data_IF_907844393101
#
_entry.id   IF_907844393101
#
_cell.length_a   1.000
_cell.length_b   1.000
_cell.length_c   1.000
_cell.angle_alpha   90.00
_cell.angle_beta   90.00
_cell.angle_gamma   90.00
#
_symmetry.space_group_name_H-M   'P 1'
#
loop_
_entity.id
_entity.type
_entity.pdbx_description
1 polymer ?
#
# COMPACT_ATOMS: atom_id res chain seq x y z
N UNK A 1 4.09 6.36 -19.02
CA UNK A 1 5.10 5.79 -18.17
C UNK A 1 4.96 4.70 -17.71
N UNK A 2 6.63 4.21 -18.05
CA UNK A 2 6.69 2.50 -16.77
C UNK A 2 6.15 2.61 -15.70
N UNK A 3 6.11 1.70 -14.98
CA UNK A 3 6.02 1.51 -13.47
C UNK A 3 5.81 -0.40 -12.75
N UNK A 4 6.41 -0.38 -11.49
CA UNK A 4 6.59 -1.70 -11.25
C UNK A 4 5.03 -2.20 -10.69
N UNK A 5 3.90 -1.03 -10.65
CA UNK A 5 2.73 -1.24 -10.22
C UNK A 5 1.99 -1.44 -11.66
N UNK A 6 2.12 -1.45 -12.90
CA UNK A 6 1.56 -1.67 -14.41
C UNK A 6 0.26 -2.85 -13.83
N UNK A 7 0.32 -3.93 -13.54
CA UNK A 7 -0.42 -4.77 -13.13
C UNK A 7 -1.60 -4.82 -12.56
N UNK A 8 -1.40 -3.62 -11.14
CA UNK A 8 -2.82 -3.07 -10.92
C UNK A 8 -3.72 -2.18 -11.34
N UNK A 9 -3.27 -2.10 -12.99
CA UNK A 9 -4.50 -1.25 -13.37
C UNK A 9 -5.13 -2.24 -14.22
N UNK A 10 -5.01 -3.65 -13.99
CA UNK A 10 -5.74 -4.87 -14.72
C UNK A 10 -6.91 -5.57 -13.53
N UNK A 11 -6.46 -4.92 -12.45
CA UNK A 11 -7.10 -5.91 -11.55
C UNK A 11 -7.85 -4.75 -10.32
N UNK A 12 -7.16 -3.57 -10.17
CA UNK A 12 -7.68 -2.71 -9.46
C UNK A 12 -7.65 -1.50 -9.74
N UNK A 13 -7.94 -0.65 -10.81
CA UNK A 13 -7.63 -0.06 -11.73
C UNK A 13 -7.67 1.44 -10.88
N UNK A 14 -8.66 1.25 -9.55
CA UNK A 14 -9.40 2.66 -8.99
C UNK A 14 -7.14 2.51 -7.92
N UNK A 15 -6.86 1.76 -7.66
CA UNK A 15 -5.27 1.66 -6.89
C UNK A 15 -4.22 2.30 -7.55
N UNK A 16 -4.18 2.48 -9.07
CA UNK A 16 -3.15 2.16 -10.16
C UNK A 16 -2.90 3.91 -9.46
N UNK A 17 -3.19 4.78 -9.47
CA UNK A 17 -3.16 5.86 -9.54
C UNK A 17 -2.23 6.28 -7.99
N UNK A 18 -2.64 5.66 -7.03
CA UNK A 18 -1.82 5.61 -5.44
C UNK A 18 -0.59 4.90 -5.27
N UNK A 19 -0.79 4.04 -6.53
CA UNK A 19 0.50 3.30 -6.29
C UNK A 19 1.59 3.55 -7.55
N UNK A 20 0.95 4.31 -7.82
CA UNK A 20 2.30 5.03 -8.78
C UNK A 20 3.13 6.41 -8.12
N UNK A 21 2.01 7.34 -7.51
CA UNK A 21 2.11 8.48 -6.48
C UNK A 21 3.26 7.99 -5.50
N UNK A 22 3.09 6.61 -5.00
CA UNK A 22 3.75 6.24 -3.22
C UNK A 22 5.16 5.43 -4.46
N UNK A 23 5.14 5.53 -5.69
CA UNK A 23 6.43 5.08 -6.11
C UNK A 23 7.31 5.73 -6.50
N UNK A 24 6.93 6.95 -7.34
CA UNK A 24 7.08 8.20 -7.71
C UNK A 24 7.93 9.21 -6.12
N UNK A 25 7.22 9.11 -5.31
CA UNK A 25 7.43 9.57 -4.09
C UNK A 25 8.93 8.99 -3.07
N UNK A 26 9.06 7.68 -3.71
CA UNK A 26 9.91 7.04 -2.40
C UNK A 26 11.12 7.69 -1.99
N UNK A 27 12.04 8.18 -3.00
CA UNK A 27 13.24 8.98 -3.04
C UNK A 27 13.46 10.36 -2.90
N UNK A 28 12.10 11.23 -3.38
CA UNK A 28 11.98 12.53 -2.77
C UNK A 28 11.45 13.13 -2.12
N UNK A 29 10.16 12.33 -1.87
CA UNK A 29 9.10 12.38 -0.94
C UNK A 29 8.79 11.17 -0.06
N UNK A 30 9.82 11.30 0.50
CA UNK A 30 9.69 9.47 1.54
C UNK A 30 8.06 9.21 2.48
N UNK A 31 7.48 10.09 2.93
CA UNK A 31 6.66 10.96 3.51
C UNK A 31 5.04 10.39 3.25
N UNK A 32 5.52 11.21 1.71
CA UNK A 32 4.28 10.86 0.75
C UNK A 32 4.05 9.46 0.80
N UNK A 33 5.18 8.91 0.17
CA UNK A 33 5.41 7.29 -0.19
C UNK A 33 4.84 6.44 0.83
N UNK A 34 5.07 6.35 1.31
CA UNK A 34 4.37 6.02 2.68
C UNK A 34 2.75 5.90 3.11
N UNK A 35 2.59 7.69 3.08
CA UNK A 35 1.19 7.57 2.80
C UNK A 35 0.52 6.99 1.82
N UNK A 36 0.49 7.26 0.73
CA UNK A 36 -0.15 6.22 -0.43
C UNK A 36 0.11 4.73 -0.55
N UNK A 37 1.47 4.23 0.01
CA UNK A 37 1.59 2.99 0.31
C UNK A 37 0.08 2.05 1.56
N UNK A 38 0.26 2.73 2.44
CA UNK A 38 -0.79 2.13 3.88
C UNK A 38 -2.19 3.01 2.79
N UNK A 39 -2.84 3.59 1.81
CA UNK A 39 -4.20 4.02 1.78
C UNK A 39 -4.01 2.61 0.75
N UNK A 40 -3.49 2.05 -0.07
CA UNK A 40 -3.48 0.99 -1.63
C UNK A 40 -3.61 -0.08 -0.25
N UNK A 41 -2.72 -0.95 0.87
CA UNK A 41 -2.63 -1.30 1.90
C UNK A 41 -4.31 -1.64 2.61
N UNK A 42 -5.04 -0.69 3.06
CA UNK A 42 -5.87 -0.42 3.36
C UNK A 42 -7.46 -1.06 2.36
N UNK A 43 -7.33 -0.68 1.35
CA UNK A 43 -8.38 -0.71 0.37
C UNK A 43 -8.43 -2.29 -0.14
N UNK A 44 -6.59 -3.02 -0.45
CA UNK A 44 -6.43 -4.54 -0.59
C UNK A 44 -6.83 -5.34 0.22
N UNK A 45 -6.55 -4.57 1.66
CA UNK A 45 -7.14 -6.09 2.99
C UNK A 45 -9.14 -5.71 2.57
N UNK A 46 -9.55 -4.48 2.62
CA UNK A 46 -10.72 -4.67 2.33
C UNK A 46 -11.36 -5.43 1.15
N UNK A 47 -10.75 -5.60 0.28
CA UNK A 47 -11.24 -6.38 -0.88
C UNK A 47 -11.03 -7.44 -0.59
N UNK A 48 -9.97 -7.86 0.15
CA UNK A 48 -9.33 -9.38 0.70
C UNK A 48 -10.47 -10.39 1.41
N UNK A 49 -10.99 -9.40 2.91
CA UNK A 49 -12.19 -9.80 3.08
C UNK A 49 -13.54 -9.71 2.50
N UNK A 50 -13.96 -8.58 1.72
CA UNK A 50 -15.04 -8.87 0.46
C UNK A 50 -14.91 -9.66 -0.57
N UNK A 51 -13.75 -10.17 -1.39
CA UNK A 51 -13.67 -11.30 -2.25
C UNK A 51 -13.34 -12.98 -1.20
N UNK A 52 -13.29 -12.87 -0.01
CA UNK A 52 -13.33 -13.83 0.91
C UNK A 52 -14.45 -14.34 1.63
N UNK A 53 -15.10 -13.17 1.63
CA UNK A 53 -16.57 -13.27 1.97
C UNK A 53 -16.48 -13.62 3.77
N UNK A 54 -15.33 -12.98 3.98
CA UNK A 54 -15.34 -13.20 5.60
C UNK A 54 -16.41 -12.34 6.72
N UNK A 55 -17.53 -11.77 6.33
CA UNK A 55 -18.36 -11.92 7.17
C UNK A 55 -18.04 -10.40 7.76
N UNK A 56 -19.25 -9.85 8.89
CA UNK A 56 -19.07 -8.54 9.50
C UNK A 56 -17.92 -8.64 10.47
N UNK A 57 -17.01 -7.64 10.60
CA UNK A 57 -16.12 -7.29 11.21
C UNK A 57 -16.40 -6.13 12.18
N UNK A 58 -15.96 -6.58 13.58
CA UNK A 58 -16.33 -5.27 15.07
C UNK A 58 -15.38 -4.04 14.69
N UNK A 59 -14.04 -4.16 14.59
CA UNK A 59 -13.06 -2.84 14.56
C UNK A 59 -12.71 -2.69 13.02
N UNK A 60 -13.52 -1.94 12.41
CA UNK A 60 -13.30 -2.13 10.78
C UNK A 60 -12.15 -1.22 10.29
N UNK A 61 -11.43 -0.97 11.05
CA UNK A 61 -9.45 -0.47 10.75
C UNK A 61 -8.80 -1.48 10.21
N UNK A 62 -7.93 -1.51 9.44
CA UNK A 62 -6.40 -2.20 9.37
C UNK A 62 -6.02 -2.53 9.70
N UNK A 63 -5.59 -2.31 11.29
CA UNK A 63 -5.44 -3.40 12.03
C UNK A 63 -5.91 -4.23 13.24
N UNK A 64 -7.55 -4.20 13.01
CA UNK A 64 -8.36 -4.89 13.24
C UNK A 64 -8.38 -6.56 12.23
N UNK A 65 -8.69 -5.74 10.97
CA UNK A 65 -8.76 -6.89 10.06
C UNK A 65 -7.49 -7.80 9.89
N UNK A 66 -6.43 -7.24 10.23
CA UNK A 66 -5.07 -7.67 9.85
C UNK A 66 -4.81 -8.39 11.55
N UNK A 67 -5.27 -8.93 12.24
CA UNK A 67 -5.34 -9.20 13.74
C UNK A 67 -6.65 -10.47 13.95
N UNK A 68 -7.59 -10.27 12.94
CA UNK A 68 -8.44 -11.43 12.81
C UNK A 68 -8.24 -12.78 12.56
N UNK A 69 -8.33 -13.62 12.97
CA UNK A 69 -8.22 -15.05 12.63
C UNK A 69 -8.74 -15.56 11.43
N UNK A 70 -9.50 -15.08 10.68
CA UNK A 70 -10.28 -15.42 9.53
C UNK A 70 -9.60 -14.40 8.47
N UNK A 71 -9.03 -13.23 8.56
CA UNK A 71 -7.75 -12.72 7.75
C UNK A 71 -6.19 -13.69 7.96
N UNK A 72 -6.12 -14.26 9.07
CA UNK A 72 -4.95 -14.64 9.37
C UNK A 72 -4.78 -16.06 8.20
N UNK A 73 -6.00 -16.50 8.70
CA UNK A 73 -6.56 -18.00 8.13
C UNK A 73 -6.62 -17.93 6.37
N UNK A 74 -6.85 -16.71 5.81
CA UNK A 74 -6.59 -17.00 4.47
C UNK A 74 -5.24 -16.24 4.21
N UNK A 75 -4.34 -15.85 4.77
CA UNK A 75 -3.29 -14.88 4.66
C UNK A 75 -1.69 -16.13 4.68
N UNK A 76 -0.49 -15.22 4.70
CA UNK A 76 0.36 -16.10 5.14
C UNK A 76 1.19 -15.15 6.33
N UNK A 77 2.16 -15.72 7.40
CA UNK A 77 3.29 -14.99 8.04
C UNK A 77 3.36 -13.76 7.84
N UNK A 78 4.30 -14.37 6.25
CA UNK A 78 5.20 -13.45 5.51
C UNK A 78 4.30 -12.25 5.27
N UNK A 79 3.04 -12.76 4.55
CA UNK A 79 2.28 -11.19 4.13
C UNK A 79 1.74 -10.90 5.18
N UNK A 80 1.17 -11.16 6.45
CA UNK A 80 1.17 -10.58 7.54
C UNK A 80 2.34 -9.39 8.23
N UNK A 81 3.18 -9.66 8.13
CA UNK A 81 4.39 -8.73 8.90
C UNK A 81 4.79 -8.10 7.49
N UNK A 82 4.43 -7.66 6.31
CA UNK A 82 4.85 -7.12 5.15
C UNK A 82 3.92 -6.01 5.49
N UNK A 83 2.24 -6.17 5.71
CA UNK A 83 1.27 -5.29 5.90
C UNK A 83 1.21 -4.74 7.03
N UNK A 84 1.65 -5.24 8.27
CA UNK A 84 2.11 -5.03 9.50
C UNK A 84 2.88 -3.65 9.37
N UNK A 85 4.19 -3.77 8.74
CA UNK A 85 5.43 -2.89 8.52
C UNK A 85 4.83 -2.18 7.48
N UNK A 86 4.25 -2.29 6.68
CA UNK A 86 3.77 -0.64 5.68
C UNK A 86 2.50 0.05 6.75
N UNK A 87 1.56 -1.21 7.10
CA UNK A 87 0.95 -0.05 8.27
C UNK A 87 1.61 0.90 9.24
N UNK A 88 2.52 0.18 10.17
CA UNK A 88 2.81 1.04 11.36
C UNK A 88 3.75 2.24 10.40
N UNK A 89 4.68 2.05 9.18
CA UNK A 89 5.35 3.19 8.43
C UNK A 89 4.98 4.51 7.87
N UNK A 90 3.34 4.33 7.56
CA UNK A 90 2.16 4.80 7.15
C UNK A 90 1.70 5.60 8.18
N UNK A 91 1.33 4.59 9.20
CA UNK A 91 1.39 5.89 10.57
C UNK A 91 1.84 6.91 10.84
N UNK A 92 3.26 6.54 10.85
CA UNK A 92 4.16 7.11 11.05
C UNK A 92 4.58 8.30 10.58
N UNK A 93 4.01 8.40 9.05
CA UNK A 93 3.93 9.34 8.07
C UNK A 93 2.34 10.37 8.55
N UNK A 94 1.58 9.70 8.81
CA UNK A 94 0.50 10.63 9.51
C UNK A 94 0.41 11.70 10.15
N UNK A 95 1.02 10.76 11.42
CA UNK A 95 0.74 10.86 12.86
C UNK A 95 1.92 11.11 14.00
N UNK A 96 2.55 11.88 12.94
CA UNK A 96 4.51 12.45 13.48
C UNK A 96 4.95 10.82 14.68
N UNK A 97 4.73 9.54 13.97
CA UNK A 97 5.39 8.60 14.62
C UNK A 97 7.09 8.91 14.99
N UNK A 98 7.00 8.00 16.02
CA UNK A 98 8.58 8.05 16.93
C UNK A 98 9.42 7.90 16.12
N UNK A 99 9.41 7.38 14.93
CA UNK A 99 10.72 7.18 13.76
C UNK A 99 10.21 8.26 12.66
N UNK A 100 11.52 8.79 11.89
CA UNK A 100 12.00 9.57 10.75
C UNK A 100 11.44 8.50 9.68
N UNK A 101 10.84 9.16 8.82
CA UNK A 101 10.45 8.58 7.67
C UNK A 101 11.99 8.87 6.40
N UNK A 102 12.67 7.84 6.33
CA UNK A 102 13.75 8.44 5.65
C UNK A 102 13.62 7.25 4.40
N UNK A 103 14.67 7.96 3.05
CA UNK A 103 14.38 7.53 1.91
C UNK A 103 14.36 5.46 1.72
N UNK A 104 15.48 4.98 2.62
CA UNK A 104 15.56 3.57 3.02
C UNK A 104 14.11 3.04 3.22
N UNK A 105 13.54 3.72 4.41
CA UNK A 105 12.07 3.46 4.95
C UNK A 105 10.92 2.95 3.52
N UNK A 106 11.07 4.30 3.34
CA UNK A 106 10.20 4.55 2.14
C UNK A 106 10.64 3.58 1.02
N UNK A 107 11.30 3.05 0.36
CA UNK A 107 11.91 1.59 -0.25
C UNK A 107 11.94 0.71 0.33
N UNK A 108 11.64 0.17 1.20
CA UNK A 108 11.41 -0.78 2.22
C UNK A 108 9.83 -0.76 1.52
N UNK A 109 9.12 0.33 2.28
CA UNK A 109 7.84 0.21 2.30
C UNK A 109 7.26 -0.39 0.97
N UNK A 110 7.99 0.56 -0.18
CA UNK A 110 7.33 -0.02 -1.47
C UNK A 110 7.37 -1.08 -2.37
N UNK A 111 8.22 -1.73 -1.54
CA UNK A 111 9.18 -3.00 -2.21
C UNK A 111 8.09 -3.85 -1.56
N UNK A 112 7.41 -3.78 -0.43
CA UNK A 112 6.48 -4.99 0.38
C UNK A 112 5.33 -4.53 -0.22
N UNK A 113 4.60 -3.21 -0.28
CA UNK A 113 3.44 -3.14 -1.19
C UNK A 113 3.48 -3.78 -2.33
N UNK A 114 4.38 -3.74 -3.46
CA UNK A 114 4.63 -4.77 -4.67
C UNK A 114 4.79 -6.05 -4.28
N UNK A 115 5.25 -6.43 -3.56
CA UNK A 115 5.20 -8.49 -2.69
C UNK A 115 3.86 -8.66 -2.26
N UNK A 116 3.13 -7.65 -1.76
CA UNK A 116 1.47 -7.64 -1.07
C UNK A 116 0.56 -7.59 -2.12
N UNK A 117 0.89 -6.74 -2.86
CA UNK A 117 -0.23 -6.79 -4.11
C UNK A 117 0.14 -8.03 -5.10
N UNK A 118 0.88 -8.19 -5.61
CA UNK A 118 1.78 -9.41 -6.54
C UNK A 118 1.04 -10.80 -5.72
N UNK A 119 1.33 -11.33 -4.36
CA UNK A 119 0.05 -11.81 -3.75
C UNK A 119 -0.92 -12.13 -3.83
N UNK A 120 -1.51 -10.65 -3.66
CA UNK A 120 -3.01 -10.47 -3.56
C UNK A 120 -3.85 -10.53 -5.05
N UNK A 121 -3.01 -10.24 -5.81
CA UNK A 121 -3.32 -10.13 -7.33
C UNK A 121 -3.42 -12.35 -7.29
N UNK A 122 -2.79 -12.78 -7.26
CA UNK A 122 -2.27 -14.47 -7.31
C UNK A 122 -3.34 -14.97 -6.78
N UNK A 123 -3.77 -14.36 -5.84
CA UNK A 123 -4.56 -15.30 -4.69
C UNK A 123 -5.93 -15.08 -3.97
N UNK A 124 -6.28 -13.66 -4.46
CA UNK A 124 -7.45 -13.02 -3.72
C UNK A 124 -8.11 -11.91 -4.70
N UNK A 125 -8.00 -12.44 -6.03
CA UNK A 125 -8.36 -11.40 -7.49
C UNK A 125 -8.97 -11.96 -8.35
N UNK A 126 -10.06 -11.70 -9.16
CA UNK A 126 -10.63 -11.66 -10.64
C UNK A 126 -9.95 -12.29 -11.27
N UNK A 127 -8.82 -11.85 -11.60
CA UNK A 127 -7.32 -11.72 -12.61
C UNK A 127 -5.79 -12.21 -12.11
N UNK A 128 -5.88 -13.73 -11.57
CA UNK A 128 -4.81 -14.43 -11.46
C UNK A 128 -3.66 -14.17 -12.00
N UNK A 129 -3.16 -14.43 -13.91
CA UNK A 129 -2.94 -13.91 -14.39
C UNK A 129 -2.40 -12.79 -14.89
N UNK A 130 -3.05 -11.93 -14.12
CA UNK A 130 -2.41 -10.30 -14.23
C UNK A 130 -1.02 -10.16 -13.29
N UNK A 131 -0.69 -11.32 -12.40
CA UNK A 131 0.12 -11.21 -11.30
C UNK A 131 1.89 -10.82 -12.33
N UNK A 132 2.39 -9.89 -11.80
CA UNK A 132 3.99 -9.29 -12.31
C UNK A 132 4.31 -10.82 -12.19
N UNK A 133 5.54 -10.59 -13.37
CA UNK A 133 6.77 -12.57 -13.95
C UNK A 133 8.02 -11.72 -13.56
N UNK A 134 8.52 -10.19 -13.60
CA UNK A 134 9.34 -9.36 -13.06
C UNK A 134 9.45 -9.02 -11.97
N UNK A 135 10.70 -9.25 -11.33
CA UNK A 135 10.60 -8.51 -9.63
C UNK A 135 10.09 -6.92 -10.09
N UNK A 136 10.44 -6.39 -8.51
CA UNK A 136 10.91 -5.27 -8.64
C UNK A 136 11.43 -4.21 -8.82
N UNK A 137 11.57 -3.20 -9.73
CA UNK A 137 12.83 -2.50 -10.44
C UNK A 137 12.72 -1.50 -9.60
N UNK A 138 13.64 -1.09 -8.84
CA UNK A 138 14.57 -0.04 -8.09
C UNK A 138 14.98 1.11 -9.53
N UNK A 139 15.14 1.15 -10.37
CA UNK A 139 15.52 2.11 -11.51
C UNK A 139 14.08 3.19 -11.96
N UNK A 140 12.89 2.49 -11.99
CA UNK A 140 11.85 3.09 -11.49
C UNK A 140 11.74 4.40 -10.63
N UNK A 141 12.17 4.05 -9.17
CA UNK A 141 12.40 4.54 -8.55
C UNK A 141 13.28 6.34 -8.71
N UNK A 142 14.02 5.75 -8.80
CA UNK A 142 15.46 6.98 -9.48
C UNK A 142 15.31 7.55 -10.98
N UNK A 143 14.49 7.02 -12.02
CA UNK A 143 13.91 7.85 -12.89
C UNK A 143 12.84 8.21 -12.79
N UNK A 144 11.98 8.64 -11.44
CA UNK A 144 10.96 9.38 -11.19
C UNK A 144 11.35 10.85 -10.89
N UNK A 145 10.66 11.69 -11.44
CA UNK A 145 10.42 13.06 -11.01
C UNK A 145 10.51 13.68 -9.60
N UNK A 146 11.26 14.69 -8.88
CA UNK A 146 11.11 15.12 -7.90
C UNK A 146 9.67 14.99 -7.59
N UNK A 147 9.21 14.78 -6.20
CA UNK A 147 7.64 15.10 -5.94
C UNK A 147 7.85 16.33 -5.15
N UNK A 148 6.68 17.34 -5.09
CA UNK A 148 6.84 18.54 -3.82
C UNK A 148 6.72 18.13 -3.15
N UNK A 149 7.17 18.68 -1.58
CA UNK A 149 7.43 18.60 -0.35
C UNK A 149 5.84 19.06 0.12
N UNK A 150 5.26 18.04 1.11
CA UNK A 150 3.80 18.60 1.52
C UNK A 150 4.28 18.56 2.85
N UNK A 151 3.27 19.46 3.75
CA UNK A 151 3.77 19.70 5.19
C UNK A 151 2.81 18.30 5.77
N UNK A 152 2.85 18.33 6.89
CA UNK A 152 1.59 17.00 7.32
C UNK A 152 0.63 17.39 7.65
N UNK A 153 0.65 18.87 8.04
CA UNK A 153 -1.10 19.06 7.80
C UNK A 153 -1.44 19.05 6.30
N UNK A 154 -0.86 19.24 5.38
CA UNK A 154 -1.31 19.20 4.17
C UNK A 154 -1.82 17.97 3.99
N UNK A 155 -0.51 16.53 3.81
CA UNK A 155 -1.05 15.14 4.43
C UNK A 155 -2.02 14.85 4.83
N UNK A 156 -2.76 15.15 6.06
CA UNK A 156 -3.58 15.35 6.94
C UNK A 156 -4.85 15.70 6.29
N UNK A 157 -4.82 16.73 5.73
CA UNK A 157 -5.80 17.36 5.08
C UNK A 157 -6.45 16.61 4.04
N UNK A 158 -5.79 16.09 3.29
CA UNK A 158 -5.23 15.01 1.71
C UNK A 158 -5.82 13.91 2.33
N UNK A 159 -5.58 13.07 3.71
CA UNK A 159 -6.37 11.95 4.03
C UNK A 159 -7.33 11.98 4.16
N UNK A 160 -8.53 12.98 4.68
CA UNK A 160 -9.41 12.93 5.26
C UNK A 160 -10.13 13.20 3.93
N UNK A 161 -9.48 14.26 2.77
CA UNK A 161 -10.48 14.17 1.73
C UNK A 161 -10.85 13.15 0.87
N UNK A 162 -9.55 12.20 0.64
CA UNK A 162 -9.10 10.91 0.14
C UNK A 162 -10.13 9.78 0.88
N UNK A 163 -10.65 10.11 2.07
CA UNK A 163 -11.32 8.89 2.96
C UNK A 163 -12.56 9.32 2.44
N UNK A 164 -13.38 10.24 2.48
CA UNK A 164 -14.63 11.16 2.02
C UNK A 164 -15.03 10.44 0.64
N UNK A 165 -13.84 10.06 -0.42
CA UNK A 165 -14.43 9.42 -1.51
C UNK A 165 -13.74 8.13 -1.60
N UNK A 166 -13.99 7.34 -0.82
CA UNK A 166 -14.05 5.69 -0.47
C UNK A 166 -14.89 5.55 -0.12
#
# INVERSE_FOLDING_TARGET
>A
AQTNFGFVGRVWPALLNDCRQAERSALSNPVVSCFYSRRVLERVVRHIWEFRKLGPIGDDSTFGRLKDDRFIGVSTTTQLDKMHYIRLRGNDAVHEGKQPITPQIATKVIMQLFDVLSWATARHSSHPEARPTAPFDQQFLKTAPPQPHINRAQLQKLSAELEVKD
#
